data_IF_828584541024
#
_entry.id   IF_828584541024
#
_cell.length_a   1.000
_cell.length_b   1.000
_cell.length_c   1.000
_cell.angle_alpha   90.00
_cell.angle_beta   90.00
_cell.angle_gamma   90.00
#
_symmetry.space_group_name_H-M   'P 1'
#
loop_
_entity.id
_entity.type
_entity.pdbx_description
1 polymer ?
#
# COMPACT_ATOMS: atom_id res chain seq x y z
N UNK A 1 -19.87 0.90 -4.53
CA UNK A 1 -19.24 0.49 -5.91
C UNK A 1 -17.81 -0.30 -5.44
N UNK A 2 -17.59 -1.51 -5.97
CA UNK A 2 -16.48 -1.77 -5.28
C UNK A 2 -14.93 -2.09 -6.85
N UNK A 3 -14.36 -0.73 -6.37
CA UNK A 3 -13.64 -0.65 -7.42
C UNK A 3 -12.68 -1.17 -7.18
N UNK A 4 -11.82 -1.82 -8.11
CA UNK A 4 -10.49 -2.73 -8.07
C UNK A 4 -9.48 -2.37 -8.79
N UNK A 5 -8.79 -1.59 -8.46
CA UNK A 5 -7.08 -1.60 -9.06
C UNK A 5 -6.09 -1.89 -8.94
N UNK A 6 -5.62 -2.85 -10.17
CA UNK A 6 -4.60 -3.64 -9.96
C UNK A 6 -3.24 -1.58 -10.38
N UNK A 7 -2.81 -1.33 -9.58
CA UNK A 7 -2.24 -0.46 -9.33
C UNK A 7 -1.15 -0.02 -8.67
N UNK A 8 0.58 -0.44 -8.98
CA UNK A 8 1.62 -0.86 -8.72
C UNK A 8 2.27 -0.18 -8.24
N UNK A 9 3.11 0.05 -6.68
CA UNK A 9 4.04 0.69 -5.63
C UNK A 9 5.45 0.02 -5.66
N UNK A 10 6.66 -0.01 -6.10
CA UNK A 10 7.81 -0.57 -5.75
C UNK A 10 8.54 -0.11 -4.67
N UNK A 11 8.56 -0.52 -3.43
CA UNK A 11 9.61 0.16 -2.47
C UNK A 11 10.97 -0.72 -2.25
N UNK A 12 12.41 -0.23 -2.43
CA UNK A 12 13.41 -0.51 -1.98
C UNK A 12 13.67 -0.89 -0.45
N UNK A 13 13.75 -1.73 0.48
CA UNK A 13 13.91 -1.33 1.69
C UNK A 13 14.98 -1.50 2.49
N UNK A 14 16.04 -1.65 1.30
CA UNK A 14 17.81 -2.10 1.65
C UNK A 14 18.23 -3.32 1.39
N UNK A 15 17.51 -4.50 1.22
CA UNK A 15 17.74 -5.44 1.34
C UNK A 15 16.88 -6.14 -0.31
N UNK A 16 15.79 -6.21 0.10
CA UNK A 16 14.85 -6.57 -1.06
C UNK A 16 13.95 -5.11 -1.61
N UNK A 17 13.72 -5.50 -2.87
CA UNK A 17 12.29 -4.90 -3.60
C UNK A 17 11.01 -5.72 -3.20
N UNK A 18 10.26 -4.74 -2.63
CA UNK A 18 8.45 -4.92 -1.86
C UNK A 18 7.71 -4.38 -3.42
N UNK A 19 7.16 -5.22 -3.68
CA UNK A 19 5.83 -4.85 -4.91
C UNK A 19 4.92 -4.77 -4.30
N UNK A 20 4.14 -3.56 -4.30
CA UNK A 20 2.63 -3.43 -3.21
C UNK A 20 1.64 -3.60 -4.46
N UNK A 21 0.54 -3.81 -4.54
CA UNK A 21 -0.60 -4.02 -5.24
C UNK A 21 -2.04 -3.68 -4.17
N UNK A 22 -2.43 -2.46 -4.86
CA UNK A 22 -3.92 -2.30 -4.12
C UNK A 22 -5.24 -2.97 -4.61
N UNK A 23 -5.44 -4.10 -3.67
CA UNK A 23 -6.78 -5.09 -4.33
C UNK A 23 -8.08 -4.32 -3.56
N UNK A 24 -8.33 -3.80 -2.91
CA UNK A 24 -9.40 -3.25 -1.86
C UNK A 24 -9.23 -1.91 -1.34
N UNK A 25 -9.90 -0.95 -1.74
CA UNK A 25 -10.20 0.53 -1.30
C UNK A 25 -11.32 1.22 -1.14
N UNK A 26 -11.89 1.27 -0.14
CA UNK A 26 -13.35 1.16 -0.44
C UNK A 26 -13.55 2.90 0.13
N UNK A 27 -14.23 3.66 -0.39
CA UNK A 27 -14.97 5.30 0.35
C UNK A 27 -15.61 4.89 1.48
N UNK A 28 -14.86 5.97 2.62
CA UNK A 28 -14.98 5.66 4.01
C UNK A 28 -14.79 4.94 4.80
N UNK A 29 -13.74 3.98 4.70
CA UNK A 29 -13.05 2.59 5.15
C UNK A 29 -12.00 3.33 5.23
N UNK A 30 -11.50 2.70 6.83
CA UNK A 30 -10.20 3.34 7.64
C UNK A 30 -9.36 2.44 7.08
N UNK A 31 -9.32 1.30 6.69
CA UNK A 31 -8.66 0.17 5.81
C UNK A 31 -8.72 0.19 4.35
N UNK A 32 -7.44 -0.90 3.88
CA UNK A 32 -6.81 -0.73 3.20
C UNK A 32 -6.26 -2.17 2.71
N UNK A 33 -6.67 -3.25 0.89
CA UNK A 33 -6.42 -4.70 1.54
C UNK A 33 -5.03 -4.49 0.34
N UNK A 34 -3.98 -4.57 0.75
CA UNK A 34 -2.92 -4.99 -0.63
C UNK A 34 -2.18 -5.99 -0.39
N UNK A 35 -2.07 -6.42 -1.70
CA UNK A 35 -1.47 -7.59 -1.83
C UNK A 35 0.42 -6.95 -1.57
N UNK A 36 1.41 -7.67 -0.70
CA UNK A 36 2.48 -7.46 -0.85
C UNK A 36 3.80 -8.86 -1.44
N UNK A 37 4.63 -8.39 -2.28
CA UNK A 37 5.55 -9.19 -2.96
C UNK A 37 6.56 -8.92 -2.47
N UNK A 38 7.38 -10.12 -1.61
CA UNK A 38 8.73 -9.75 -1.35
C UNK A 38 9.62 -11.37 -1.68
N UNK A 39 10.75 -11.33 -2.38
CA UNK A 39 11.62 -12.23 -2.96
C UNK A 39 10.75 -13.29 -3.53
N UNK A 40 9.78 -12.60 -4.41
CA UNK A 40 8.57 -13.83 -4.98
C UNK A 40 7.56 -14.66 -4.20
N UNK A 41 7.64 -13.84 -2.75
CA UNK A 41 6.26 -14.73 -2.14
C UNK A 41 5.14 -13.37 -2.21
N UNK A 42 3.95 -14.15 -2.00
CA UNK A 42 2.60 -12.98 -2.39
C UNK A 42 1.95 -13.06 -0.83
N UNK A 43 1.79 -12.05 -0.24
CA UNK A 43 0.81 -11.93 1.06
C UNK A 43 -0.08 -10.96 0.98
N UNK A 44 -0.94 -10.86 1.21
CA UNK A 44 -2.58 -10.15 1.44
C UNK A 44 -2.67 -10.09 3.21
N UNK A 45 -2.47 -8.14 3.41
CA UNK A 45 -2.95 -8.06 3.88
C UNK A 45 -3.76 -7.01 4.19
N UNK A 46 -4.67 -6.38 5.21
CA UNK A 46 -5.13 -5.20 5.78
C UNK A 46 -4.46 -4.21 6.53
N UNK A 47 -4.23 -3.17 5.69
CA UNK A 47 -3.30 -2.15 6.81
C UNK A 47 -4.88 -1.33 6.98
N UNK A 48 -4.30 -0.13 8.42
CA UNK A 48 -4.82 0.71 8.48
C UNK A 48 -4.67 1.96 7.76
N UNK A 49 -5.37 2.92 7.62
CA UNK A 49 -5.52 4.18 6.98
C UNK A 49 -5.57 5.44 7.26
N UNK A 50 -4.22 6.11 7.28
CA UNK A 50 -4.13 7.32 7.83
C UNK A 50 -3.91 8.24 6.60
N UNK A 51 -3.95 9.58 7.47
CA UNK A 51 -4.08 11.09 6.51
C UNK A 51 -2.90 12.00 6.68
N UNK A 52 -2.36 12.28 6.13
CA UNK A 52 -1.00 13.56 6.25
C UNK A 52 -1.68 14.41 5.22
N UNK A 53 -0.50 15.53 5.28
CA UNK A 53 -0.39 16.36 4.06
C UNK A 53 -0.19 16.34 2.73
N UNK A 54 0.44 14.93 2.27
CA UNK A 54 0.61 14.53 1.16
C UNK A 54 -0.25 13.48 0.81
N UNK A 55 -1.68 13.05 1.46
CA UNK A 55 -2.93 12.73 1.32
C UNK A 55 -2.87 11.10 2.31
N UNK A 56 -3.79 10.03 1.59
CA UNK A 56 -3.88 8.77 2.47
C UNK A 56 -3.00 7.77 1.97
N UNK A 57 -2.34 7.05 3.02
CA UNK A 57 -0.89 6.07 3.36
C UNK A 57 -1.66 5.39 4.24
N UNK A 58 -0.82 4.54 4.09
CA UNK A 58 -0.53 3.28 5.10
C UNK A 58 0.58 2.80 5.15
N UNK A 59 1.19 2.45 6.34
CA UNK A 59 2.44 2.27 7.05
C UNK A 59 2.73 0.49 7.27
N UNK A 60 3.93 0.60 6.38
CA UNK A 60 4.59 -0.57 6.09
C UNK A 60 6.18 -1.18 6.63
N UNK A 61 6.31 -1.73 7.82
CA UNK A 61 7.15 -2.48 8.67
C UNK A 61 6.87 -1.54 9.99
N UNK A 62 8.00 -0.59 10.40
CA UNK A 62 8.20 -0.15 11.89
C UNK A 62 7.05 0.92 11.96
N UNK A 63 6.01 0.69 12.72
CA UNK A 63 4.89 2.18 12.92
C UNK A 63 5.87 3.18 12.97
N UNK A 64 5.22 4.15 12.47
CA UNK A 64 5.49 5.52 12.10
C UNK A 64 7.01 6.05 11.26
N UNK A 65 7.45 4.47 10.61
CA UNK A 65 8.51 5.13 9.22
C UNK A 65 8.40 5.15 8.40
N UNK A 66 7.71 4.30 8.00
CA UNK A 66 7.47 3.48 6.25
C UNK A 66 5.96 4.31 5.82
N UNK A 67 5.62 5.52 5.39
CA UNK A 67 4.89 5.97 5.25
C UNK A 67 4.27 5.58 3.19
N UNK A 68 3.71 4.82 2.47
CA UNK A 68 3.32 4.68 1.60
C UNK A 68 2.18 5.11 0.92
N UNK A 69 2.53 6.32 0.40
CA UNK A 69 1.02 7.20 -0.11
C UNK A 69 0.49 6.46 -1.61
N UNK A 70 -1.14 6.09 -1.44
CA UNK A 70 -1.84 5.60 -2.38
C UNK A 70 -1.82 6.27 -3.02
N UNK A 71 -1.12 7.91 -3.64
CA UNK A 71 -1.05 8.49 -4.55
C UNK A 71 0.02 7.69 -5.81
N UNK A 72 1.31 7.27 -5.01
CA UNK A 72 2.51 7.16 -5.44
C UNK A 72 2.02 5.75 -6.22
N UNK A 73 1.24 4.84 -6.45
CA UNK A 73 0.64 4.03 -7.01
C UNK A 73 -0.04 4.79 -8.25
N UNK A 74 -0.44 5.91 -8.81
CA UNK A 74 -1.25 6.52 -9.63
C UNK A 74 -0.27 6.82 -10.65
N UNK A 75 1.35 7.27 -10.15
CA UNK A 75 1.88 7.90 -11.10
C UNK A 75 2.99 6.79 -12.02
N UNK A 76 2.47 6.49 -12.89
CA UNK A 76 3.76 5.74 -13.60
C UNK A 76 3.60 6.20 -15.27
#
# INVERSE_FOLDING_TARGET
>A
MNKFYLKEFQFFDGEDTIVFNILALYEGCDKITVAVTRCGKISVSDYDLHSDENGLYFEYGIAGQEHIHINDFEEA
#
